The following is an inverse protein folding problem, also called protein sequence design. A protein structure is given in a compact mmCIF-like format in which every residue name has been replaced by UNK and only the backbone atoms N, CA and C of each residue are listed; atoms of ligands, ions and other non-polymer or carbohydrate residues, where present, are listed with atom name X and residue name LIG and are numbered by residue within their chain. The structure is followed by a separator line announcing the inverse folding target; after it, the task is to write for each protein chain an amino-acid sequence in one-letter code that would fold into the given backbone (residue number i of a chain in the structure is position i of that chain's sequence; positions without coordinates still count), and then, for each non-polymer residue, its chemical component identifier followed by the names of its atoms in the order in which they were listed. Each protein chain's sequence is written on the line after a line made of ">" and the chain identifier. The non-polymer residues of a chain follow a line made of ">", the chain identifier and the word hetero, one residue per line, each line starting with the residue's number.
data_IF_676231372754
#
_entry.id   IF_676231372754
#
_cell.length_a   1.000
_cell.length_b   1.000
_cell.length_c   1.000
_cell.angle_alpha   90.00
_cell.angle_beta   90.00
_cell.angle_gamma   90.00
#
_symmetry.space_group_name_H-M   'P 1'
#
loop_
_entity.id
_entity.type
_entity.pdbx_description
1 polymer ?
#
# COMPACT_ATOMS: atom_id res chain seq x y z
N UNK A 1 -2.44 -32.76 -17.68
CA UNK A 1 -1.51 -31.45 -16.83
C UNK A 1 -1.02 -31.40 -15.55
N UNK A 2 0.30 -32.43 -16.03
CA UNK A 2 0.66 -33.05 -14.00
C UNK A 2 1.52 -31.83 -13.77
N UNK A 3 0.73 -30.99 -12.41
CA UNK A 3 1.29 -30.88 -11.45
C UNK A 3 2.78 -30.83 -11.70
N UNK A 4 3.94 -30.59 -11.49
CA UNK A 4 5.12 -30.65 -11.39
C UNK A 4 5.25 -30.73 -9.96
N UNK A 5 5.51 -31.58 -9.14
CA UNK A 5 5.32 -31.69 -8.01
C UNK A 5 7.08 -31.28 -7.15
N UNK A 6 7.12 -29.78 -7.62
CA UNK A 6 8.27 -29.25 -6.74
C UNK A 6 7.89 -29.49 -5.31
N UNK A 7 9.02 -29.82 -4.61
CA UNK A 7 9.34 -30.52 -2.80
C UNK A 7 8.97 -28.34 -1.87
N UNK A 8 8.51 -28.63 -1.66
CA UNK A 8 8.50 -27.07 -0.50
C UNK A 8 9.78 -26.43 -0.32
N UNK A 9 10.71 -27.11 -0.26
CA UNK A 9 11.99 -26.23 0.64
C UNK A 9 12.35 -26.02 -0.73
N UNK A 10 11.90 -26.63 -2.42
CA UNK A 10 12.70 -26.40 -3.47
C UNK A 10 12.17 -24.52 -3.94
N UNK A 11 10.65 -24.68 -3.55
CA UNK A 11 9.88 -23.37 -4.03
C UNK A 11 10.33 -22.21 -3.09
N UNK A 12 10.51 -22.61 -1.47
CA UNK A 12 11.02 -21.29 -0.54
C UNK A 12 12.53 -20.73 -0.97
N UNK A 13 13.32 -21.80 -1.53
CA UNK A 13 14.56 -21.13 -2.14
C UNK A 13 14.49 -20.52 -3.80
N UNK A 14 13.50 -20.85 -4.34
CA UNK A 14 13.36 -20.15 -5.33
C UNK A 14 13.26 -18.54 -5.37
N UNK A 15 13.88 -18.11 -6.33
CA UNK A 15 14.86 -16.21 -6.14
C UNK A 15 13.84 -15.62 -6.43
N UNK A 16 13.41 -14.30 -5.94
CA UNK A 16 12.14 -13.23 -5.75
C UNK A 16 12.08 -13.25 -7.18
N UNK A 17 12.83 -13.11 -7.93
CA UNK A 17 12.26 -12.64 -9.56
C UNK A 17 11.56 -13.85 -10.10
N UNK A 18 11.28 -14.80 -9.93
CA UNK A 18 10.30 -15.90 -10.59
C UNK A 18 9.35 -16.28 -9.69
N UNK A 19 9.08 -15.01 -8.66
CA UNK A 19 7.26 -14.81 -8.17
C UNK A 19 6.98 -14.04 -8.76
N UNK A 20 5.69 -14.11 -9.09
CA UNK A 20 4.59 -13.69 -10.01
C UNK A 20 4.07 -12.01 -9.70
N UNK A 21 4.62 -11.27 -10.53
CA UNK A 21 4.65 -9.75 -9.96
C UNK A 21 5.61 -8.96 -10.06
N UNK A 22 6.92 -9.69 -9.35
CA UNK A 22 8.26 -8.71 -9.25
C UNK A 22 9.16 -9.47 -10.29
N UNK A 23 8.90 -8.58 -11.27
CA UNK A 23 10.51 -8.00 -12.27
C UNK A 23 11.50 -7.79 -11.99
N UNK A 24 12.78 -8.06 -12.77
CA UNK A 24 13.65 -7.41 -12.47
C UNK A 24 14.48 -6.37 -11.67
N UNK A 25 13.28 -4.88 -12.36
CA UNK A 25 13.12 -3.98 -11.38
C UNK A 25 12.87 -4.02 -9.74
N UNK A 26 12.01 -4.97 -9.64
CA UNK A 26 11.73 -4.82 -8.36
C UNK A 26 12.34 -6.13 -7.56
N UNK A 27 13.19 -6.97 -8.04
CA UNK A 27 13.70 -8.21 -7.64
C UNK A 27 14.91 -7.21 -7.36
N UNK A 28 15.92 -6.30 -7.92
CA UNK A 28 16.85 -5.23 -7.21
C UNK A 28 16.75 -4.68 -6.22
N UNK A 29 15.22 -4.06 -5.62
CA UNK A 29 15.19 -3.06 -5.00
C UNK A 29 14.34 -4.25 -3.84
N UNK A 30 13.61 -5.34 -4.07
CA UNK A 30 13.87 -6.30 -2.98
C UNK A 30 15.19 -6.70 -2.56
N UNK A 31 15.99 -6.96 -3.57
CA UNK A 31 17.86 -7.36 -2.83
C UNK A 31 17.98 -6.29 -2.01
N UNK A 32 17.91 -5.27 -2.19
CA UNK A 32 18.48 -4.14 -1.40
C UNK A 32 17.85 -4.36 -0.23
N UNK A 33 17.19 -4.77 0.09
CA UNK A 33 16.25 -4.96 1.66
C UNK A 33 16.83 -6.00 1.84
N UNK A 34 17.68 -6.70 1.26
CA UNK A 34 18.18 -8.26 1.97
C UNK A 34 17.25 -9.11 1.68
N UNK A 35 16.39 -9.24 0.69
CA UNK A 35 15.31 -10.23 0.18
C UNK A 35 15.29 -10.40 -1.02
N UNK A 36 16.24 -12.32 -0.73
CA UNK A 36 16.49 -13.24 -1.72
C UNK A 36 16.13 -14.06 -2.59
N UNK A 37 14.94 -14.99 -1.51
CA UNK A 37 14.24 -16.00 -1.80
C UNK A 37 12.73 -15.87 -1.30
N UNK A 38 12.05 -16.33 -1.99
CA UNK A 38 10.65 -16.74 -1.32
C UNK A 38 10.56 -16.70 -0.15
N UNK A 39 11.22 -17.41 0.70
CA UNK A 39 11.70 -17.40 1.91
C UNK A 39 11.75 -15.99 2.95
N UNK A 40 12.30 -15.48 2.40
CA UNK A 40 12.60 -13.96 3.11
C UNK A 40 11.47 -13.26 2.89
N UNK A 41 10.68 -13.54 1.93
CA UNK A 41 9.61 -12.57 1.82
C UNK A 41 8.37 -13.45 2.25
N UNK A 42 8.27 -14.16 2.54
CA UNK A 42 7.19 -15.07 3.47
C UNK A 42 7.20 -14.62 4.82
N UNK A 43 8.82 -14.26 4.97
CA UNK A 43 8.98 -14.17 6.87
C UNK A 43 9.40 -12.59 6.84
N UNK A 44 9.13 -11.89 6.04
CA UNK A 44 9.31 -10.12 6.02
C UNK A 44 8.22 -9.41 6.30
N UNK A 45 7.50 -9.85 7.24
CA UNK A 45 6.60 -8.92 8.11
C UNK A 45 6.60 -7.78 7.78
N UNK A 46 5.18 -7.00 7.95
CA UNK A 46 5.05 -5.51 7.78
C UNK A 46 5.49 -5.25 8.66
N UNK A 47 6.20 -3.68 8.82
CA UNK A 47 6.59 -2.80 10.25
C UNK A 47 5.18 -2.26 11.09
N UNK A 48 3.86 -2.36 10.13
CA UNK A 48 2.85 -1.97 10.66
C UNK A 48 1.12 -2.34 9.95
N UNK A 49 0.58 -2.65 10.68
CA UNK A 49 -0.24 -2.91 9.47
C UNK A 49 -2.00 -1.71 10.03
N UNK A 50 -1.69 -0.87 8.92
CA UNK A 50 -3.30 0.08 9.04
C UNK A 50 -4.21 -0.93 9.02
N UNK A 51 -5.14 -0.47 9.83
CA UNK A 51 -6.68 -0.99 9.91
C UNK A 51 -7.22 0.02 9.09
N UNK A 52 -8.05 -0.10 8.21
CA UNK A 52 -9.23 0.76 8.13
C UNK A 52 -10.39 0.58 7.60
N UNK A 53 -10.70 -0.35 9.03
CA UNK A 53 -12.10 -0.72 9.16
C UNK A 53 -12.48 -0.11 10.44
N UNK A 54 -12.15 1.05 11.02
CA UNK A 54 -12.73 2.07 11.60
C UNK A 54 -12.84 2.95 11.48
N UNK A 55 -14.19 3.02 10.35
CA UNK A 55 -14.85 4.07 9.60
C UNK A 55 -15.30 5.40 10.47
N UNK A 56 -14.82 6.29 10.85
CA UNK A 56 -15.61 6.89 11.45
C UNK A 56 -16.39 8.42 10.82
N UNK A 57 -17.21 9.20 11.38
CA UNK A 57 -17.83 10.35 11.11
C UNK A 57 -17.35 11.80 11.25
N UNK A 58 -17.15 12.16 10.20
CA UNK A 58 -16.71 13.80 10.16
C UNK A 58 -16.69 14.37 11.79
N UNK A 59 -17.86 14.45 12.39
CA UNK A 59 -18.08 14.95 13.33
C UNK A 59 -17.76 14.03 15.02
N UNK A 60 -17.28 12.59 14.68
CA UNK A 60 -16.22 12.57 15.52
C UNK A 60 -14.69 11.98 15.42
N UNK A 61 -14.19 13.17 14.75
CA UNK A 61 -12.93 12.69 14.31
C UNK A 61 -12.07 13.50 15.43
N UNK A 62 -11.05 12.67 15.81
CA UNK A 62 -10.50 13.12 16.96
C UNK A 62 -8.70 14.41 16.85
N UNK A 63 -8.64 15.35 16.92
CA UNK A 63 -7.42 16.12 16.47
C UNK A 63 -6.20 14.97 17.11
N UNK A 64 -5.13 14.72 15.66
CA UNK A 64 -3.73 14.04 16.55
C UNK A 64 -4.41 12.69 16.35
N UNK A 65 -5.46 12.08 15.76
CA UNK A 65 -5.34 10.52 15.69
C UNK A 65 -5.38 10.33 13.98
N UNK A 66 -4.87 9.27 13.64
CA UNK A 66 -4.97 8.61 12.32
C UNK A 66 -6.97 8.04 12.39
N UNK A 67 -7.21 8.24 11.50
CA UNK A 67 -8.76 7.97 11.64
C UNK A 67 -9.53 7.82 10.06
N UNK A 68 -9.99 6.96 9.72
CA UNK A 68 -10.16 6.75 8.31
C UNK A 68 -12.58 7.34 8.37
N UNK A 69 -12.34 8.37 7.35
CA UNK A 69 -13.67 8.82 6.98
C UNK A 69 -13.66 7.94 5.08
N UNK A 70 -15.19 8.17 5.24
CA UNK A 70 -16.13 7.60 4.01
C UNK A 70 -16.39 9.04 3.41
N UNK A 71 -17.18 9.06 2.09
CA UNK A 71 -17.67 9.80 1.34
C UNK A 71 -17.58 9.85 -0.17
N UNK A 72 -17.91 11.25 -0.61
CA UNK A 72 -17.83 11.40 -2.42
C UNK A 72 -17.44 12.31 -2.32
N UNK A 73 -16.41 12.39 -3.22
CA UNK A 73 -15.38 13.62 -3.71
C UNK A 73 -16.49 14.97 -4.41
N UNK A 74 -16.21 15.82 -3.88
CA UNK A 74 -17.54 17.08 -4.31
C UNK A 74 -16.64 18.04 -5.34
N UNK A 75 -15.29 18.04 -4.63
CA UNK A 75 -14.78 19.42 -5.31
C UNK A 75 -13.22 18.74 -5.97
N UNK A 76 -12.42 19.17 -6.86
CA UNK A 76 -11.30 19.08 -6.95
C UNK A 76 -10.29 20.28 -7.46
N UNK A 77 -9.67 20.70 -6.47
CA UNK A 77 -8.70 22.16 -6.88
C UNK A 77 -7.33 21.78 -6.96
N UNK A 78 -6.43 22.20 -8.29
CA UNK A 78 -5.09 22.02 -8.33
C UNK A 78 -4.18 23.35 -8.41
N UNK A 79 -4.24 23.38 -7.54
CA UNK A 79 -3.02 25.17 -7.76
C UNK A 79 -1.68 24.96 -8.31
N UNK A 80 -1.29 25.26 -8.98
CA UNK A 80 0.51 25.46 -8.83
C UNK A 80 1.02 26.46 -8.54
N UNK A 81 2.07 25.82 -7.84
CA UNK A 81 3.24 26.76 -6.56
C UNK A 81 3.74 27.40 -7.80
N UNK A 82 4.66 28.50 -7.30
CA UNK A 82 5.44 29.69 -8.51
C UNK A 82 6.93 28.42 -8.75
N UNK A 83 7.01 27.17 -7.89
CA UNK A 83 8.21 26.73 -8.39
C UNK A 83 7.80 25.25 -8.08
N UNK A 84 7.70 24.75 -9.20
CA UNK A 84 7.84 23.58 -9.71
C UNK A 84 6.88 22.25 -8.61
N UNK A 85 5.94 22.99 -7.66
CA UNK A 85 4.87 22.28 -6.48
C UNK A 85 3.53 22.65 -7.70
N UNK A 86 2.67 21.39 -7.01
CA UNK A 86 1.42 21.42 -7.09
C UNK A 86 0.46 21.22 -6.09
N UNK A 87 -0.22 21.47 -5.46
CA UNK A 87 -1.39 21.66 -4.47
C UNK A 87 -2.83 21.09 -5.23
N UNK A 88 -2.64 19.83 -4.42
CA UNK A 88 -4.10 19.13 -4.77
C UNK A 88 -4.98 19.06 -3.55
N UNK A 89 -6.01 19.92 -3.84
CA UNK A 89 -6.99 20.05 -2.80
C UNK A 89 -8.35 19.05 -3.10
N UNK A 90 -8.84 18.29 -2.51
CA UNK A 90 -9.46 17.47 -2.58
C UNK A 90 -11.02 17.81 -1.58
N UNK A 91 -12.37 18.27 -1.91
CA UNK A 91 -13.42 18.30 -0.57
C UNK A 91 -14.16 16.85 -0.99
N UNK A 92 -14.51 15.79 0.40
CA UNK A 92 -14.99 15.07 0.62
C UNK A 92 -16.03 15.06 1.04
N UNK A 93 -17.49 15.22 0.32
CA UNK A 93 -18.75 15.48 1.06
C UNK A 93 -19.11 13.90 1.68
N UNK A 94 -18.74 13.77 3.02
CA UNK A 94 -19.93 12.83 4.13
C UNK A 94 -20.61 12.88 4.46
N UNK A 95 -21.31 11.75 5.09
CA UNK A 95 -22.83 12.26 5.46
C UNK A 95 -23.04 13.29 6.79
N UNK A 96 -22.23 13.74 7.48
CA UNK A 96 -22.44 14.33 8.80
C UNK A 96 -21.36 15.68 8.23
N UNK A 97 -20.81 16.09 6.81
CA UNK A 97 -20.17 17.33 6.92
C UNK A 97 -18.70 17.06 5.82
N UNK A 98 -18.22 17.74 5.86
CA UNK A 98 -16.80 17.65 4.38
C UNK A 98 -15.45 17.51 5.22
N UNK A 99 -14.79 16.93 4.57
CA UNK A 99 -12.90 16.99 4.89
C UNK A 99 -12.33 17.46 4.13
#
# INVERSE_FOLDING_TARGET
>A
MTVSERTPTEILATHVQFLKGVGPARAELLERLGLHTVRDILFFFPRDYQDYSDEREVNQLEEGRLQSVRGVVDDIDLRNTSVGGSILGVSIHCQTGYV
#
